data_IF_860299007096
#
_entry.id   IF_860299007096
#
_cell.length_a   1.000
_cell.length_b   1.000
_cell.length_c   1.000
_cell.angle_alpha   90.00
_cell.angle_beta   90.00
_cell.angle_gamma   90.00
#
_symmetry.space_group_name_H-M   'P 1'
#
loop_
_entity.id
_entity.type
_entity.pdbx_description
1 polymer ?
#
# COMPACT_ATOMS: atom_id res chain seq x y z
N UNK A 1 -17.38 -15.87 -16.18
CA UNK A 1 -16.39 -14.96 -16.23
C UNK A 1 -15.36 -15.23 -16.39
N UNK A 2 -14.59 -14.52 -17.42
CA UNK A 2 -13.07 -15.01 -17.25
C UNK A 2 -12.25 -14.62 -16.08
N UNK A 3 -11.45 -14.92 -15.23
CA UNK A 3 -10.67 -14.87 -14.35
C UNK A 3 -9.58 -13.64 -14.86
N UNK A 4 -9.11 -12.53 -13.88
CA UNK A 4 -7.95 -11.72 -14.48
C UNK A 4 -6.70 -12.35 -15.12
N UNK A 5 -6.08 -11.89 -16.48
CA UNK A 5 -4.92 -12.28 -16.62
C UNK A 5 -3.96 -11.56 -15.82
N UNK A 6 -4.16 -10.65 -15.51
CA UNK A 6 -3.01 -9.98 -14.34
C UNK A 6 -2.40 -10.26 -12.87
N UNK A 7 -3.22 -11.09 -12.71
CA UNK A 7 -3.23 -11.64 -11.02
C UNK A 7 -3.04 -13.13 -11.43
N UNK A 8 -2.36 -13.84 -12.44
CA UNK A 8 -2.38 -15.41 -12.95
C UNK A 8 -1.66 -16.08 -11.59
N UNK A 9 -1.09 -15.55 -10.74
CA UNK A 9 -0.66 -16.44 -9.53
C UNK A 9 -1.31 -16.21 -8.19
N UNK A 10 -3.02 -15.32 -8.03
CA UNK A 10 -3.62 -15.83 -7.14
C UNK A 10 -4.34 -16.60 -7.77
N UNK A 11 -4.45 -18.02 -7.11
CA UNK A 11 -5.71 -19.06 -7.26
C UNK A 11 -6.81 -19.03 -6.60
N UNK A 12 -7.44 -19.51 -6.97
CA UNK A 12 -9.25 -19.52 -6.54
C UNK A 12 -8.94 -20.19 -5.56
N UNK A 13 -7.72 -20.94 -4.41
CA UNK A 13 -7.67 -21.18 -3.24
C UNK A 13 -7.00 -20.06 -2.43
N UNK A 14 -6.67 -18.97 -3.40
CA UNK A 14 -5.97 -18.19 -2.45
C UNK A 14 -6.72 -17.12 -1.50
N UNK A 15 -8.08 -16.96 -2.15
CA UNK A 15 -8.82 -16.06 -1.50
C UNK A 15 -10.18 -16.57 -0.54
N UNK A 16 -10.38 -15.95 0.34
CA UNK A 16 -11.28 -15.78 1.00
C UNK A 16 -12.29 -14.62 1.06
N UNK A 17 -13.75 -15.50 0.68
CA UNK A 17 -14.52 -14.02 0.87
C UNK A 17 -15.35 -14.56 2.06
N UNK A 18 -15.19 -13.29 3.15
CA UNK A 18 -15.91 -13.44 4.48
C UNK A 18 -17.16 -12.31 4.72
N UNK A 19 -17.62 -12.30 5.58
CA UNK A 19 -18.90 -11.27 5.96
C UNK A 19 -18.18 -10.17 6.33
N UNK A 20 -19.41 -8.83 6.12
CA UNK A 20 -18.88 -7.48 6.71
C UNK A 20 -18.67 -7.65 7.74
N UNK A 21 -19.62 -8.49 8.60
CA UNK A 21 -18.86 -8.57 10.24
C UNK A 21 -17.66 -9.03 10.81
N UNK A 22 -17.15 -10.32 9.82
CA UNK A 22 -15.99 -10.54 10.78
C UNK A 22 -14.64 -9.76 9.52
N UNK A 23 -14.79 -9.35 8.66
CA UNK A 23 -13.78 -8.64 8.12
C UNK A 23 -13.30 -7.20 8.92
N UNK A 24 -14.00 -6.72 9.81
CA UNK A 24 -13.19 -5.56 10.35
C UNK A 24 -12.32 -6.76 11.65
N UNK A 25 -13.34 -7.62 12.14
CA UNK A 25 -11.68 -7.88 13.32
C UNK A 25 -10.79 -8.55 12.45
N UNK A 26 -10.50 -9.13 11.32
CA UNK A 26 -9.73 -9.63 10.69
C UNK A 26 -8.78 -8.62 9.80
N UNK A 27 -8.85 -7.77 9.64
CA UNK A 27 -8.36 -6.57 8.84
C UNK A 27 -7.51 -5.63 10.16
N UNK A 28 -8.28 -5.56 11.35
CA UNK A 28 -7.72 -5.37 12.43
C UNK A 28 -6.47 -5.77 13.18
N UNK A 29 -6.68 -7.48 12.93
CA UNK A 29 -5.90 -8.28 13.11
C UNK A 29 -3.88 -8.62 12.55
N UNK A 30 -5.05 -8.21 11.30
CA UNK A 30 -3.25 -8.03 10.07
C UNK A 30 -2.66 -7.26 10.30
N UNK A 31 -3.13 -5.62 10.58
CA UNK A 31 -2.32 -4.62 10.93
C UNK A 31 -0.87 -5.02 11.73
N UNK A 32 -0.09 -4.64 11.35
CA UNK A 32 1.54 -4.83 12.34
C UNK A 32 1.67 -3.79 13.12
N UNK A 33 1.33 -3.64 14.31
CA UNK A 33 1.63 -2.45 15.27
C UNK A 33 3.66 -2.74 16.22
N UNK A 34 3.79 -2.28 15.29
CA UNK A 34 5.67 -1.98 15.89
C UNK A 34 5.89 -0.82 17.55
N UNK A 35 6.36 -1.67 18.41
CA UNK A 35 6.83 -0.52 19.25
C UNK A 35 8.53 -0.20 18.62
N UNK A 36 8.53 0.81 18.93
CA UNK A 36 10.14 1.64 18.81
C UNK A 36 10.14 2.53 20.00
N UNK A 37 11.69 2.34 19.69
CA UNK A 37 12.41 3.27 20.92
C UNK A 37 13.66 4.37 20.01
N UNK A 38 13.61 5.22 20.55
CA UNK A 38 14.90 5.89 20.78
C UNK A 38 15.79 5.72 21.61
N UNK A 39 17.12 5.18 21.36
CA UNK A 39 18.56 5.04 22.25
C UNK A 39 19.26 6.31 22.35
N UNK A 40 19.62 6.32 23.89
CA UNK A 40 20.99 7.10 23.98
C UNK A 40 22.28 6.18 23.68
N UNK A 41 23.09 6.72 22.93
CA UNK A 41 23.96 6.19 22.29
C UNK A 41 25.17 5.67 23.33
N UNK A 42 25.15 6.65 24.17
CA UNK A 42 25.90 6.73 25.21
C UNK A 42 25.82 5.36 26.24
N UNK A 43 25.03 5.20 26.60
CA UNK A 43 24.24 4.59 27.57
C UNK A 43 23.04 3.26 27.27
N UNK A 44 23.41 3.35 26.21
CA UNK A 44 22.49 2.38 25.39
C UNK A 44 21.24 1.90 26.11
N UNK A 45 20.49 3.24 26.99
CA UNK A 45 19.47 2.97 27.42
C UNK A 45 18.40 3.86 26.70
N UNK A 46 16.63 3.69 26.74
CA UNK A 46 15.41 4.19 26.52
C UNK A 46 15.71 5.75 26.32
N UNK A 47 15.75 6.90 25.33
CA UNK A 47 15.56 8.02 26.01
C UNK A 47 14.57 8.55 27.03
N UNK A 48 13.88 9.47 27.41
CA UNK A 48 12.85 9.70 28.12
C UNK A 48 11.82 10.35 27.09
N UNK A 49 10.94 9.83 26.82
CA UNK A 49 9.41 10.11 25.94
C UNK A 49 10.42 9.48 24.96
N UNK A 50 10.95 8.79 24.66
CA UNK A 50 11.61 8.05 23.23
C UNK A 50 10.74 6.82 22.56
N UNK A 51 10.24 6.00 23.57
CA UNK A 51 9.04 4.85 22.90
C UNK A 51 8.01 5.45 22.23
N UNK A 52 7.40 4.70 21.57
CA UNK A 52 6.26 4.77 20.56
C UNK A 52 6.17 3.66 19.91
N UNK A 53 4.72 3.83 19.29
CA UNK A 53 4.00 2.74 18.42
C UNK A 53 3.56 3.29 17.08
N UNK A 54 3.95 2.34 15.94
CA UNK A 54 3.72 2.56 14.73
C UNK A 54 2.63 1.49 14.15
N UNK A 55 2.14 1.87 13.32
CA UNK A 55 1.26 1.28 12.60
C UNK A 55 1.32 0.86 11.35
N UNK A 56 1.26 -0.46 11.12
CA UNK A 56 1.49 -0.77 8.93
C UNK A 56 0.53 -0.74 8.29
N UNK A 57 0.38 -1.13 6.96
CA UNK A 57 -0.17 -2.06 6.45
C UNK A 57 0.60 -3.43 5.91
N UNK A 58 0.20 -4.78 6.47
CA UNK A 58 0.90 -5.65 5.68
C UNK A 58 1.21 -5.56 4.63
N UNK A 59 2.60 -6.23 4.34
CA UNK A 59 3.05 -7.04 3.30
C UNK A 59 1.72 -7.18 2.46
N UNK A 60 2.27 -7.40 1.04
CA UNK A 60 1.21 -7.90 -0.03
C UNK A 60 -0.68 -7.26 -0.12
N UNK A 61 -0.95 -6.60 0.91
CA UNK A 61 -2.19 -5.94 1.19
C UNK A 61 -2.06 -5.38 -0.24
N UNK A 62 -3.52 -5.64 -0.87
CA UNK A 62 -3.93 -5.05 -2.40
C UNK A 62 -5.25 -4.01 -1.92
N UNK A 63 -4.72 -2.37 -2.19
CA UNK A 63 -5.34 -1.79 -2.75
C UNK A 63 -6.09 -1.87 -4.13
N UNK A 64 -7.06 -0.60 -4.20
CA UNK A 64 -7.64 0.16 -5.47
C UNK A 64 -7.82 1.26 -4.98
N UNK A 65 -7.67 2.43 -6.11
CA UNK A 65 -8.28 3.67 -6.27
C UNK A 65 -8.86 3.68 -7.57
N UNK A 66 -9.57 4.94 -7.76
CA UNK A 66 -10.10 5.64 -8.61
C UNK A 66 -9.55 6.68 -9.19
N UNK A 67 -8.83 6.97 -10.15
CA UNK A 67 -8.72 7.96 -10.83
C UNK A 67 -9.08 8.68 -12.00
N UNK A 68 -9.65 10.22 -11.82
CA UNK A 68 -10.06 10.80 -12.96
C UNK A 68 -9.58 12.08 -13.90
N UNK A 69 -9.36 11.99 -15.03
CA UNK A 69 -8.84 12.98 -16.03
C UNK A 69 -9.70 13.65 -16.24
N UNK A 70 -9.02 14.97 -16.61
CA UNK A 70 -9.46 15.83 -17.18
C UNK A 70 -8.72 16.78 -18.40
N UNK A 71 -8.92 16.74 -19.55
CA UNK A 71 -8.33 17.94 -20.19
C UNK A 71 -7.33 18.68 -19.93
N UNK A 72 -6.18 19.23 -20.18
CA UNK A 72 -5.41 20.21 -19.81
C UNK A 72 -4.45 20.37 -20.49
N UNK A 73 -4.06 21.71 -20.81
CA UNK A 73 -2.99 22.49 -21.73
C UNK A 73 -2.76 21.82 -22.93
N UNK A 74 -4.48 21.76 -23.69
CA UNK A 74 -5.10 21.59 -24.91
C UNK A 74 -4.69 19.84 -25.23
N UNK A 75 -4.77 19.10 -23.89
CA UNK A 75 -4.99 17.74 -23.98
C UNK A 75 -6.23 17.39 -23.99
N UNK A 76 -6.47 15.90 -24.41
CA UNK A 76 -7.96 15.81 -24.33
C UNK A 76 -7.67 14.65 -22.81
N UNK A 77 -8.82 14.73 -21.98
CA UNK A 77 -8.82 13.43 -20.97
C UNK A 77 -8.43 12.26 -21.03
N UNK A 78 -8.76 12.03 -22.47
CA UNK A 78 -8.17 10.36 -22.97
C UNK A 78 -6.56 10.49 -22.91
N UNK A 79 -6.34 11.61 -23.43
CA UNK A 79 -4.94 11.61 -23.78
C UNK A 79 -4.01 11.47 -22.09
N UNK A 80 -4.35 12.41 -21.31
CA UNK A 80 -4.07 12.46 -19.80
C UNK A 80 -4.11 11.32 -19.00
N UNK A 81 -4.96 10.53 -19.37
CA UNK A 81 -5.18 9.07 -18.80
C UNK A 81 -4.73 8.39 -19.23
N UNK A 82 -4.34 8.38 -20.49
CA UNK A 82 -2.96 7.15 -21.59
C UNK A 82 -1.52 7.66 -20.69
N UNK A 83 -1.36 9.13 -20.84
CA UNK A 83 -0.23 9.20 -20.08
C UNK A 83 -0.11 8.73 -19.06
N UNK A 84 -1.05 8.77 -17.97
CA UNK A 84 -1.03 8.23 -16.57
C UNK A 84 -0.36 7.01 -16.56
N UNK A 85 -1.33 6.46 -17.27
CA UNK A 85 -1.59 5.22 -17.06
C UNK A 85 0.18 4.44 -17.77
N UNK A 86 0.58 5.08 -18.52
CA UNK A 86 2.00 4.61 -19.44
C UNK A 86 2.77 4.70 -17.99
N UNK A 87 2.67 5.85 -17.73
CA UNK A 87 3.97 6.38 -16.30
C UNK A 87 3.82 5.33 -14.93
N UNK A 88 2.17 5.20 -14.69
CA UNK A 88 2.02 4.06 -13.17
C UNK A 88 2.30 2.65 -13.48
N UNK A 89 1.70 2.24 -14.59
CA UNK A 89 1.55 0.84 -14.92
C UNK A 89 2.66 0.46 -15.19
N UNK A 90 2.79 -0.89 -13.87
CA UNK A 90 4.28 -1.73 -13.97
C UNK A 90 5.57 -1.02 -13.17
N UNK A 91 4.96 -0.45 -12.32
CA UNK A 91 6.51 0.69 -11.46
C UNK A 91 5.47 0.63 -9.82
N UNK A 92 6.89 0.90 -9.48
CA UNK A 92 6.53 0.74 -8.04
C UNK A 92 7.38 2.32 -7.48
N UNK A 93 6.56 2.80 -6.45
CA UNK A 93 6.19 3.76 -5.73
C UNK A 93 6.53 4.01 -4.21
N UNK A 94 7.14 4.36 -3.79
CA UNK A 94 7.10 4.92 -2.19
C UNK A 94 6.01 5.67 -1.95
N UNK A 95 4.92 5.27 -1.11
CA UNK A 95 3.66 5.60 -0.56
C UNK A 95 3.98 5.92 0.86
N UNK A 96 3.62 7.41 1.62
CA UNK A 96 3.44 7.20 3.01
C UNK A 96 4.76 7.55 3.24
N UNK A 97 5.37 7.71 4.69
CA UNK A 97 6.68 7.67 5.22
C UNK A 97 7.33 6.63 5.72
N UNK A 98 8.47 7.08 6.57
CA UNK A 98 9.47 5.75 6.91
C UNK A 98 10.34 5.43 5.55
N UNK A 99 10.37 5.67 4.80
CA UNK A 99 10.83 5.63 3.48
C UNK A 99 12.11 4.99 4.20
N UNK A 100 13.18 5.57 4.85
CA UNK A 100 14.60 5.58 5.48
C UNK A 100 14.87 3.76 5.85
N UNK A 101 13.49 3.23 6.22
CA UNK A 101 13.89 1.75 6.50
C UNK A 101 13.24 1.06 5.95
N UNK A 102 12.49 1.14 4.56
CA UNK A 102 12.03 0.36 3.80
C UNK A 102 10.81 0.11 4.12
N UNK A 103 9.73 1.06 4.15
CA UNK A 103 8.11 1.23 4.39
C UNK A 103 7.55 1.74 3.40
N UNK A 104 6.98 1.64 2.91
CA UNK A 104 6.08 2.00 1.39
C UNK A 104 5.84 1.51 0.50
N UNK A 105 6.97 0.75 -0.02
CA UNK A 105 7.15 0.51 -1.39
C UNK A 105 5.65 -0.28 -1.72
N UNK A 106 5.23 -0.19 -2.89
CA UNK A 106 4.23 -0.58 -3.70
C UNK A 106 4.42 -0.69 -4.96
N UNK A 107 4.14 -1.57 -5.29
CA UNK A 107 3.80 -1.69 -7.07
C UNK A 107 2.41 -1.08 -7.44
N UNK A 108 2.44 -0.29 -8.77
CA UNK A 108 1.27 -0.03 -9.22
C UNK A 108 0.93 -0.88 -10.26
N UNK A 109 -0.37 -1.32 -10.51
CA UNK A 109 -0.89 -2.01 -11.74
C UNK A 109 -2.36 -1.44 -12.27
N UNK A 110 -2.17 -0.72 -13.50
CA UNK A 110 -3.41 0.02 -13.83
C UNK A 110 -3.97 -0.67 -15.21
N UNK A 111 -5.33 -1.51 -14.79
CA UNK A 111 -5.75 -2.39 -15.97
C UNK A 111 -6.26 -1.94 -16.80
#
# INVERSE_FOLDING_TARGET
MPWPKHFGWLAKQDIAVVSDDDIVSLVNRSMLVQYRVRLNREKKTVEPGGLWSEEYLPQFALLYSGVYCRGVGGLSASDVCDKFKKFVNGKSFWIGGKETIGKGLAKFVVP
#
